data_IF_751860368692
#
_entry.id   IF_751860368692
#
_cell.length_a   1.000
_cell.length_b   1.000
_cell.length_c   1.000
_cell.angle_alpha   90.00
_cell.angle_beta   90.00
_cell.angle_gamma   90.00
#
_symmetry.space_group_name_H-M   'P 1'
#
loop_
_entity.id
_entity.type
_entity.pdbx_description
1 polymer ?
#
# COMPACT_ATOMS: atom_id res chain seq x y z
N UNK A 1 -80.62 29.27 62.02
CA UNK A 1 -80.61 28.79 60.63
C UNK A 1 -81.29 27.39 61.18
N UNK A 2 -82.13 27.12 60.20
CA UNK A 2 -82.96 26.15 60.29
C UNK A 2 -82.20 24.39 60.28
N UNK A 3 -82.42 23.33 61.08
CA UNK A 3 -81.60 22.01 61.13
C UNK A 3 -81.78 21.71 59.89
N UNK A 4 -82.60 21.92 59.02
CA UNK A 4 -83.12 21.35 57.80
C UNK A 4 -82.22 21.75 56.89
N UNK A 5 -81.77 23.20 56.35
CA UNK A 5 -81.31 24.25 55.86
C UNK A 5 -79.65 23.92 56.18
N UNK A 6 -79.16 23.57 57.36
CA UNK A 6 -77.94 22.52 57.54
C UNK A 6 -77.63 21.06 57.24
N UNK A 7 -78.35 20.73 57.10
CA UNK A 7 -78.71 19.20 56.49
C UNK A 7 -78.06 19.34 54.86
N UNK A 8 -79.34 20.00 53.58
CA UNK A 8 -79.14 21.06 52.62
C UNK A 8 -77.63 21.32 52.86
N UNK A 9 -76.87 21.93 53.30
CA UNK A 9 -75.95 22.73 52.47
C UNK A 9 -74.92 21.45 52.71
N UNK A 10 -74.59 20.27 54.08
CA UNK A 10 -73.97 19.37 54.41
C UNK A 10 -73.90 18.81 52.74
N UNK A 11 -75.51 18.06 52.52
CA UNK A 11 -75.45 17.41 51.17
C UNK A 11 -75.35 17.82 49.82
N UNK A 12 -75.17 19.05 49.78
CA UNK A 12 -74.82 19.98 48.91
C UNK A 12 -73.23 20.11 48.67
N UNK A 13 -72.13 20.34 49.77
CA UNK A 13 -70.73 19.94 49.68
C UNK A 13 -70.12 18.57 49.37
N UNK A 14 -71.08 17.95 49.71
CA UNK A 14 -70.70 16.42 50.11
C UNK A 14 -70.68 16.08 48.36
N UNK A 15 -71.84 16.74 47.50
CA UNK A 15 -71.85 16.30 46.28
C UNK A 15 -71.26 16.90 45.26
N UNK A 16 -70.98 18.25 45.61
CA UNK A 16 -69.65 18.38 44.56
C UNK A 16 -68.18 18.07 45.71
N UNK A 17 -67.98 17.72 46.68
CA UNK A 17 -66.81 16.99 46.92
C UNK A 17 -66.92 15.49 45.95
N UNK A 18 -67.92 15.18 46.07
CA UNK A 18 -67.85 13.48 45.16
C UNK A 18 -68.17 13.62 44.06
N UNK A 19 -68.12 14.90 43.52
CA UNK A 19 -68.11 15.45 41.95
C UNK A 19 -67.21 15.70 41.59
N UNK A 20 -66.01 16.39 42.14
CA UNK A 20 -64.84 16.95 41.84
C UNK A 20 -63.64 15.31 41.60
N UNK A 21 -64.30 14.70 43.27
CA UNK A 21 -63.25 13.04 42.95
C UNK A 21 -63.52 12.57 41.67
N UNK A 22 -65.00 12.57 41.06
CA UNK A 22 -65.29 11.43 40.20
C UNK A 22 -64.78 12.82 39.13
N UNK A 23 -64.77 13.64 39.14
CA UNK A 23 -64.16 14.05 37.50
C UNK A 23 -62.57 14.38 37.59
N UNK A 24 -61.93 14.18 38.67
CA UNK A 24 -60.30 13.72 38.95
C UNK A 24 -60.24 12.45 38.84
N UNK A 25 -60.90 11.16 39.14
CA UNK A 25 -60.81 10.05 38.83
C UNK A 25 -60.96 9.95 37.31
N UNK A 26 -62.06 10.67 36.46
CA UNK A 26 -62.38 10.26 35.02
C UNK A 26 -61.19 11.07 34.18
N UNK A 27 -60.74 12.08 34.64
CA UNK A 27 -59.78 12.45 33.76
C UNK A 27 -58.27 11.58 33.86
N UNK A 28 -57.93 11.18 34.45
CA UNK A 28 -56.91 10.04 35.40
C UNK A 28 -57.06 9.20 34.14
N UNK A 29 -58.03 8.45 34.22
CA UNK A 29 -58.34 7.00 33.57
C UNK A 29 -58.45 7.63 32.33
N UNK A 30 -58.71 8.70 31.69
CA UNK A 30 -58.57 9.21 30.18
C UNK A 30 -57.30 9.96 29.94
N UNK A 31 -56.66 10.16 30.44
CA UNK A 31 -54.90 10.27 30.14
C UNK A 31 -54.47 8.92 30.39
N UNK A 32 -54.48 8.08 30.85
CA UNK A 32 -53.88 6.92 30.67
C UNK A 32 -54.58 5.73 29.58
N UNK A 33 -55.56 5.91 29.56
CA UNK A 33 -56.08 5.15 28.11
C UNK A 33 -55.41 5.90 27.04
N UNK A 34 -55.30 7.28 26.67
CA UNK A 34 -54.74 7.86 25.39
C UNK A 34 -53.11 7.55 25.64
N UNK A 35 -52.54 8.01 26.66
CA UNK A 35 -50.98 7.39 26.72
C UNK A 35 -50.88 6.23 26.16
N UNK A 36 -51.73 4.85 26.73
CA UNK A 36 -51.46 3.33 26.12
C UNK A 36 -51.93 3.18 24.76
N UNK A 37 -52.98 4.20 24.32
CA UNK A 37 -53.34 4.09 23.17
C UNK A 37 -52.11 4.65 22.14
N UNK A 38 -51.59 5.81 22.70
CA UNK A 38 -50.64 6.38 22.05
C UNK A 38 -49.57 5.38 21.70
N UNK A 39 -48.91 4.82 22.98
CA UNK A 39 -47.80 3.94 22.94
C UNK A 39 -48.32 2.70 21.99
N UNK A 40 -49.10 2.14 21.60
CA UNK A 40 -49.37 1.18 21.21
C UNK A 40 -49.20 1.74 19.80
N UNK A 41 -49.72 2.49 19.34
CA UNK A 41 -49.70 3.28 17.95
C UNK A 41 -48.47 3.02 17.26
N UNK A 42 -47.50 3.60 18.70
CA UNK A 42 -46.01 4.17 17.87
C UNK A 42 -45.39 2.26 18.12
N UNK A 43 -45.82 1.61 18.66
CA UNK A 43 -44.60 0.17 18.64
C UNK A 43 -45.39 -0.30 16.97
N UNK A 44 -46.85 -0.48 17.01
CA UNK A 44 -47.53 -1.11 15.87
C UNK A 44 -46.76 -0.17 14.16
N UNK A 45 -46.36 1.10 14.30
CA UNK A 45 -45.90 1.85 13.54
C UNK A 45 -44.33 1.28 13.18
N UNK A 46 -43.39 1.33 14.69
CA UNK A 46 -42.05 0.68 14.51
C UNK A 46 -41.80 -0.59 13.85
N UNK A 47 -43.05 -1.59 14.27
CA UNK A 47 -43.04 -2.66 13.69
C UNK A 47 -43.16 -2.71 12.49
N UNK A 48 -44.51 -2.02 11.47
CA UNK A 48 -44.90 -2.27 10.37
C UNK A 48 -44.00 -1.33 9.69
N UNK A 49 -43.26 -0.64 10.16
CA UNK A 49 -42.10 0.51 8.84
C UNK A 49 -41.23 -0.42 9.22
N UNK A 50 -41.03 -1.23 9.74
CA UNK A 50 -39.46 -2.18 9.57
C UNK A 50 -38.76 -2.84 8.56
N UNK A 51 -37.71 -2.80 8.11
CA UNK A 51 -37.21 -2.94 6.97
C UNK A 51 -36.91 -4.39 6.89
N UNK A 52 -36.46 -5.08 8.28
CA UNK A 52 -36.57 -6.67 8.36
C UNK A 52 -37.64 -7.13 8.76
N UNK A 53 -37.57 -8.28 8.14
CA UNK A 53 -38.85 -9.15 8.57
C UNK A 53 -38.71 -9.64 10.15
N UNK A 54 -40.14 -9.79 10.67
CA UNK A 54 -40.17 -9.96 12.53
C UNK A 54 -41.25 -11.09 12.49
N UNK A 55 -41.19 -11.92 13.34
CA UNK A 55 -42.08 -12.55 13.84
C UNK A 55 -41.70 -12.98 15.27
N UNK A 56 -43.28 -13.04 16.21
CA UNK A 56 -43.14 -13.79 17.27
C UNK A 56 -43.92 -15.20 17.14
N UNK A 57 -43.01 -16.06 18.37
CA UNK A 57 -43.45 -17.22 18.50
C UNK A 57 -43.50 -17.84 19.69
N UNK A 58 -44.58 -18.75 20.21
CA UNK A 58 -44.52 -19.36 21.32
C UNK A 58 -43.17 -20.60 21.46
N UNK A 59 -42.72 -20.36 22.30
CA UNK A 59 -41.51 -20.92 22.38
C UNK A 59 -41.27 -22.81 22.41
N UNK A 60 -42.39 -23.00 23.03
CA UNK A 60 -43.17 -24.20 23.15
C UNK A 60 -43.23 -25.07 21.89
N UNK A 61 -44.19 -24.77 21.41
CA UNK A 61 -44.63 -25.08 20.33
C UNK A 61 -44.57 -24.37 19.07
N UNK A 62 -43.85 -23.41 19.05
CA UNK A 62 -43.10 -22.70 17.90
C UNK A 62 -44.41 -22.15 16.55
N UNK A 63 -45.19 -22.03 17.43
CA UNK A 63 -46.61 -21.23 17.08
C UNK A 63 -46.13 -19.69 16.74
N UNK A 64 -46.46 -19.37 15.99
CA UNK A 64 -46.28 -17.52 14.84
C UNK A 64 -47.37 -17.25 15.64
N UNK A 65 -47.13 -16.41 16.27
CA UNK A 65 -48.27 -15.13 17.68
C UNK A 65 -48.54 -14.00 17.14
N UNK A 66 -47.70 -13.25 16.02
CA UNK A 66 -47.92 -11.92 15.40
C UNK A 66 -46.49 -12.09 14.34
N UNK A 67 -46.58 -11.07 13.34
CA UNK A 67 -45.67 -11.01 12.32
C UNK A 67 -45.71 -9.97 11.77
N UNK A 68 -44.63 -8.83 11.22
CA UNK A 68 -44.62 -7.53 10.39
C UNK A 68 -45.18 -7.90 8.98
N UNK A 69 -45.99 -6.77 8.25
CA UNK A 69 -45.85 -6.78 6.44
C UNK A 69 -44.60 -7.51 6.12
N UNK A 70 -43.57 -7.39 6.39
CA UNK A 70 -42.11 -7.40 5.85
C UNK A 70 -42.44 -8.70 5.90
N UNK A 71 -42.50 -9.45 6.39
CA UNK A 71 -42.66 -10.95 6.60
C UNK A 71 -43.51 -11.86 5.33
N UNK A 72 -44.49 -10.79 5.74
CA UNK A 72 -45.47 -11.43 4.33
C UNK A 72 -44.25 -11.18 2.99
N UNK A 73 -44.22 -9.87 2.68
CA UNK A 73 -43.46 -9.75 1.49
C UNK A 73 -42.35 -10.62 1.65
N UNK A 74 -41.81 -11.16 2.49
CA UNK A 74 -40.47 -11.41 1.96
C UNK A 74 -40.75 -13.12 2.15
N UNK A 75 -41.68 -14.04 2.68
CA UNK A 75 -41.97 -15.35 2.49
C UNK A 75 -43.22 -15.53 1.05
N UNK A 76 -43.79 -14.24 0.70
CA UNK A 76 -44.88 -14.37 -0.30
C UNK A 76 -46.11 -15.28 0.63
N UNK A 77 -46.22 -15.32 1.94
CA UNK A 77 -47.84 -15.67 2.67
C UNK A 77 -48.55 -14.44 2.83
N UNK A 78 -49.60 -14.66 2.67
CA UNK A 78 -50.83 -13.76 3.36
C UNK A 78 -51.22 -13.79 4.71
N UNK A 79 -50.58 -12.58 5.34
CA UNK A 79 -50.34 -12.17 6.72
C UNK A 79 -51.33 -13.16 7.50
N UNK A 80 -52.64 -13.84 7.27
CA UNK A 80 -53.67 -14.27 8.17
C UNK A 80 -53.32 -15.64 8.10
N UNK A 81 -52.41 -16.23 7.08
CA UNK A 81 -51.93 -18.01 6.77
C UNK A 81 -50.59 -17.60 7.79
N UNK A 82 -49.98 -16.59 7.87
CA UNK A 82 -48.72 -16.65 8.67
C UNK A 82 -49.21 -17.58 10.37
N UNK A 83 -49.92 -16.21 10.47
CA UNK A 83 -50.15 -16.81 11.87
C UNK A 83 -50.95 -18.20 12.51
N UNK A 84 -51.32 -18.70 11.31
CA UNK A 84 -52.03 -20.17 11.42
C UNK A 84 -50.73 -20.98 11.04
N UNK A 85 -48.92 -20.80 10.98
CA UNK A 85 -48.07 -21.99 10.98
C UNK A 85 -47.36 -21.79 12.06
N UNK A 86 -46.14 -22.89 12.25
CA UNK A 86 -45.24 -22.89 13.24
C UNK A 86 -43.67 -22.38 12.59
N UNK A 87 -43.09 -21.88 13.11
CA UNK A 87 -41.64 -21.20 12.94
C UNK A 87 -41.14 -22.84 12.00
N UNK A 88 -41.63 -23.87 11.91
CA UNK A 88 -40.50 -25.07 11.87
C UNK A 88 -41.22 -25.06 9.94
N UNK A 89 -42.82 -24.63 9.47
CA UNK A 89 -43.23 -24.50 8.85
C UNK A 89 -42.55 -23.39 7.51
N UNK A 90 -41.62 -22.44 7.99
CA UNK A 90 -40.83 -21.64 7.11
C UNK A 90 -39.39 -22.12 6.75
N UNK A 91 -39.32 -23.17 7.73
CA UNK A 91 -37.94 -23.63 7.30
C UNK A 91 -38.01 -25.26 6.42
N UNK A 92 -37.03 -25.70 5.63
CA UNK A 92 -36.72 -26.59 4.91
C UNK A 92 -36.96 -28.03 5.82
N UNK A 93 -37.65 -28.97 5.19
CA UNK A 93 -37.50 -30.42 6.12
C UNK A 93 -36.34 -30.74 7.11
N UNK A 94 -35.27 -30.69 5.71
CA UNK A 94 -34.03 -31.32 6.45
C UNK A 94 -33.27 -30.27 7.52
N UNK A 95 -33.90 -29.10 7.45
CA UNK A 95 -33.34 -27.97 8.80
C UNK A 95 -34.31 -28.48 10.09
N UNK A 96 -34.84 -28.85 10.13
CA UNK A 96 -36.41 -28.91 11.18
C UNK A 96 -35.68 -29.39 12.96
N UNK A 97 -34.44 -30.61 12.82
CA UNK A 97 -33.55 -30.68 13.83
C UNK A 97 -33.13 -29.80 14.03
N UNK A 98 -32.06 -28.99 13.06
CA UNK A 98 -31.29 -27.74 13.68
C UNK A 98 -32.02 -26.55 13.72
N UNK A 99 -33.45 -26.27 13.53
CA UNK A 99 -34.40 -25.47 13.90
C UNK A 99 -34.75 -25.78 15.47
N UNK A 100 -35.40 -26.25 15.69
CA UNK A 100 -35.18 -27.02 16.98
C UNK A 100 -33.69 -27.07 18.09
N UNK A 101 -32.81 -27.40 17.51
CA UNK A 101 -31.33 -27.03 18.53
C UNK A 101 -31.41 -25.70 18.32
N UNK A 102 -31.86 -24.23 17.75
CA UNK A 102 -31.19 -22.91 17.45
C UNK A 102 -32.73 -22.37 18.99
N UNK A 103 -33.89 -23.11 19.09
CA UNK A 103 -34.89 -22.44 19.92
C UNK A 103 -34.55 -22.84 21.41
N UNK A 104 -33.80 -24.01 21.16
CA UNK A 104 -33.44 -24.54 22.84
C UNK A 104 -32.12 -23.79 23.42
N UNK A 105 -31.51 -23.25 22.23
CA UNK A 105 -30.11 -22.49 22.07
C UNK A 105 -30.50 -21.42 22.76
N UNK A 106 -31.18 -20.60 21.91
CA UNK A 106 -32.19 -19.15 22.05
C UNK A 106 -32.57 -19.11 23.82
N UNK A 107 -33.57 -20.26 24.19
CA UNK A 107 -34.08 -20.49 25.37
C UNK A 107 -32.53 -19.79 26.39
N UNK A 108 -32.15 -21.01 26.19
CA UNK A 108 -30.54 -20.79 27.17
C UNK A 108 -29.94 -19.37 27.35
N UNK A 109 -29.39 -19.19 26.32
CA UNK A 109 -28.60 -17.86 26.17
C UNK A 109 -29.38 -16.43 26.05
N UNK A 110 -30.34 -16.56 26.49
CA UNK A 110 -31.35 -15.25 26.22
C UNK A 110 -31.52 -14.81 24.76
N UNK A 111 -30.64 -15.23 24.00
CA UNK A 111 -30.58 -14.56 22.36
C UNK A 111 -29.62 -15.23 21.72
N UNK A 112 -29.67 -15.49 20.11
CA UNK A 112 -28.47 -16.04 19.67
C UNK A 112 -28.96 -15.16 17.79
N UNK A 113 -27.43 -15.31 16.93
CA UNK A 113 -27.55 -14.91 16.15
C UNK A 113 -27.42 -16.10 14.86
N UNK A 114 -28.03 -16.39 14.20
CA UNK A 114 -27.56 -17.25 13.12
C UNK A 114 -27.70 -17.08 12.02
N UNK A 115 -27.26 -17.69 10.73
CA UNK A 115 -27.50 -17.57 9.61
C UNK A 115 -27.29 -19.02 8.48
N UNK A 116 -27.31 -20.26 9.33
CA UNK A 116 -27.44 -21.92 8.84
C UNK A 116 -28.67 -22.43 8.71
N UNK A 117 -29.84 -21.52 8.87
CA UNK A 117 -31.46 -21.79 8.65
C UNK A 117 -31.98 -21.15 8.07
N UNK A 118 -32.26 -21.34 6.37
CA UNK A 118 -32.76 -20.63 5.70
C UNK A 118 -34.38 -20.81 5.58
N UNK A 119 -34.85 -20.19 4.95
CA UNK A 119 -36.32 -19.82 5.02
C UNK A 119 -36.83 -20.38 4.06
N UNK A 120 -38.15 -21.06 3.77
CA UNK A 120 -39.01 -21.58 2.51
C UNK A 120 -39.98 -20.81 2.33
N UNK A 121 -40.18 -20.26 1.09
CA UNK A 121 -41.25 -19.40 0.61
C UNK A 121 -42.55 -20.16 0.35
N UNK A 122 -43.02 -18.88 -0.10
CA UNK A 122 -45.00 -20.31 -0.37
C UNK A 122 -44.54 -20.57 -1.83
N UNK A 123 -44.12 -20.11 -2.29
CA UNK A 123 -43.34 -20.61 -3.48
C UNK A 123 -42.25 -22.04 -3.69
N UNK A 124 -42.02 -22.14 -2.62
CA UNK A 124 -41.07 -23.44 -2.65
C UNK A 124 -39.68 -23.16 -2.47
N UNK A 125 -39.37 -21.44 -2.54
CA UNK A 125 -37.82 -21.09 -2.74
C UNK A 125 -36.99 -21.15 -1.84
N UNK A 126 -36.10 -21.62 -1.76
CA UNK A 126 -35.26 -21.77 -0.02
C UNK A 126 -34.51 -20.01 -0.28
N UNK A 127 -34.95 -19.92 0.61
CA UNK A 127 -34.39 -18.75 0.96
C UNK A 127 -33.22 -17.96 2.10
N UNK A 128 -31.91 -17.53 1.89
CA UNK A 128 -31.24 -17.68 3.17
C UNK A 128 -31.44 -16.16 3.63
N UNK A 129 -31.68 -16.41 5.19
CA UNK A 129 -31.59 -15.46 6.14
C UNK A 129 -30.57 -15.41 7.38
N UNK A 130 -30.57 -14.21 7.36
CA UNK A 130 -29.61 -14.14 8.88
C UNK A 130 -31.09 -13.87 9.80
N UNK A 131 -30.78 -14.57 10.68
CA UNK A 131 -31.99 -14.29 12.09
C UNK A 131 -31.39 -14.13 13.18
N UNK A 132 -31.94 -13.08 13.38
CA UNK A 132 -31.58 -12.49 15.23
C UNK A 132 -32.69 -13.17 15.97
N UNK A 133 -32.62 -13.55 16.99
CA UNK A 133 -33.68 -13.97 18.30
C UNK A 133 -33.44 -13.89 19.22
N UNK A 134 -34.26 -13.54 19.86
CA UNK A 134 -34.50 -13.22 21.47
C UNK A 134 -35.32 -13.66 22.18
N UNK A 135 -34.77 -14.05 23.44
CA UNK A 135 -36.61 -14.47 24.45
C UNK A 135 -37.01 -12.82 25.01
N UNK A 136 -38.34 -12.92 24.94
CA UNK A 136 -38.75 -11.91 25.41
C UNK A 136 -40.29 -12.08 26.08
N UNK A 137 -40.72 -11.11 26.83
CA UNK A 137 -42.09 -11.33 27.52
C UNK A 137 -43.23 -10.88 26.62
N UNK A 138 -44.14 -11.94 26.09
CA UNK A 138 -45.24 -11.34 25.25
C UNK A 138 -46.91 -11.81 25.92
N UNK A 139 -47.90 -10.75 26.31
CA UNK A 139 -48.74 -11.51 26.31
C UNK A 139 -48.74 -12.18 28.14
N UNK A 140 -47.68 -11.57 28.78
CA UNK A 140 -47.48 -12.21 30.46
C UNK A 140 -46.71 -13.69 30.15
N UNK A 141 -46.56 -14.32 28.64
CA UNK A 141 -45.51 -15.65 28.77
C UNK A 141 -44.51 -15.01 27.88
N UNK A 142 -43.37 -16.10 28.30
CA UNK A 142 -42.32 -15.96 27.36
C UNK A 142 -42.41 -16.88 25.76
N UNK A 143 -41.62 -15.47 25.07
CA UNK A 143 -41.93 -16.03 23.59
C UNK A 143 -40.50 -15.22 23.18
N UNK A 144 -40.73 -16.30 21.39
CA UNK A 144 -39.53 -15.53 21.48
C UNK A 144 -39.18 -14.55 19.97
N UNK A 145 -38.80 -13.74 19.96
CA UNK A 145 -38.80 -12.04 18.55
C UNK A 145 -37.83 -12.80 18.06
N UNK A 146 -38.65 -12.42 16.74
CA UNK A 146 -37.27 -13.49 15.55
C UNK A 146 -36.64 -11.89 14.24
N UNK A 147 -35.69 -11.63 14.27
CA UNK A 147 -35.59 -10.58 13.46
C UNK A 147 -34.72 -11.18 12.04
N UNK A 148 -35.57 -11.53 11.16
CA UNK A 148 -34.78 -11.88 9.80
C UNK A 148 -34.70 -11.13 8.62
N UNK A 149 -34.02 -11.38 7.90
CA UNK A 149 -32.63 -10.36 7.18
C UNK A 149 -32.43 -11.17 5.49
N UNK A 150 -32.78 -10.69 4.55
CA UNK A 150 -32.84 -11.91 3.59
C UNK A 150 -31.25 -11.39 2.75
N UNK A 151 -30.57 -12.54 3.20
CA UNK A 151 -28.80 -12.50 2.80
C UNK A 151 -28.29 -12.20 1.01
N UNK A 152 -29.19 -12.77 0.38
CA UNK A 152 -29.13 -13.40 -1.34
C UNK A 152 -28.18 -12.21 -1.69
N UNK A 153 -28.26 -10.99 -1.52
CA UNK A 153 -27.63 -10.03 -1.90
C UNK A 153 -26.18 -10.02 -1.71
N UNK A 154 -26.11 -9.68 -0.08
CA UNK A 154 -24.63 -10.27 0.55
C UNK A 154 -24.02 -11.28 0.13
N UNK A 155 -24.52 -12.54 0.15
CA UNK A 155 -23.65 -13.71 -0.26
C UNK A 155 -23.34 -13.76 -1.58
N UNK A 156 -24.17 -13.03 -2.74
CA UNK A 156 -23.85 -12.58 -4.08
C UNK A 156 -22.75 -11.45 -4.18
N UNK A 157 -22.75 -10.67 -3.41
CA UNK A 157 -21.25 -9.86 -3.16
C UNK A 157 -20.03 -10.45 -2.84
N UNK A 158 -20.49 -11.26 -1.62
CA UNK A 158 -19.27 -11.68 -1.46
C UNK A 158 -18.68 -12.88 -2.06
N UNK A 159 -19.54 -14.04 -2.76
CA UNK A 159 -19.12 -14.29 -4.14
C UNK A 159 -18.43 -14.02 -4.80
N UNK A 160 -18.96 -12.54 -5.65
CA UNK A 160 -18.44 -11.60 -6.61
C UNK A 160 -16.59 -11.64 -6.53
N UNK A 161 -16.39 -10.81 -4.74
CA UNK A 161 -15.70 -10.46 -4.36
C UNK A 161 -14.67 -11.03 -4.36
N UNK A 162 -14.99 -12.79 -4.07
CA UNK A 162 -13.93 -13.76 -3.93
C UNK A 162 -13.59 -14.23 -5.08
N UNK A 163 -14.12 -14.44 -6.26
CA UNK A 163 -14.04 -14.74 -7.63
C UNK A 163 -12.92 -13.63 -8.12
N UNK A 164 -13.55 -12.37 -7.63
CA UNK A 164 -12.50 -11.32 -8.39
C UNK A 164 -10.90 -11.03 -7.74
N UNK A 165 -10.86 -11.97 -6.17
CA UNK A 165 -9.58 -11.65 -5.89
C UNK A 165 -8.43 -12.55 -6.42
N UNK A 166 -9.39 -13.96 -6.51
CA UNK A 166 -8.77 -15.48 -7.21
C UNK A 166 -8.12 -14.75 -8.30
N UNK A 167 -9.03 -14.32 -9.47
CA UNK A 167 -8.37 -13.97 -10.67
C UNK A 167 -7.02 -12.65 -10.61
N UNK A 168 -7.53 -11.37 -9.87
CA UNK A 168 -6.18 -10.41 -9.46
C UNK A 168 -5.04 -11.02 -8.77
N UNK A 169 -5.69 -12.31 -7.74
CA UNK A 169 -3.76 -13.22 -7.49
C UNK A 169 -3.43 -14.01 -8.92
N UNK A 170 -3.98 -14.46 -9.52
CA UNK A 170 -3.67 -14.90 -10.25
C UNK A 170 -2.98 -14.00 -11.76
N UNK A 171 -3.50 -12.61 -11.91
CA UNK A 171 -3.35 -11.90 -12.75
C UNK A 171 -1.72 -11.52 -12.21
N UNK A 172 -1.40 -11.17 -10.55
CA UNK A 172 -0.57 -10.35 -10.18
C UNK A 172 0.97 -11.44 -10.27
N UNK A 173 0.00 -12.54 -9.60
CA UNK A 173 1.35 -13.53 -9.81
C UNK A 173 2.59 -13.96 -11.38
N UNK A 174 1.04 -14.04 -12.63
CA UNK A 174 1.88 -13.81 -14.03
C UNK A 174 2.85 -12.93 -14.31
N UNK A 175 1.98 -11.68 -13.71
CA UNK A 175 2.77 -10.34 -13.74
C UNK A 175 4.46 -10.58 -13.05
N UNK A 176 4.02 -10.72 -11.32
CA UNK A 176 5.50 -10.80 -10.76
C UNK A 176 6.43 -11.69 -11.82
N UNK A 177 5.97 -13.00 -12.27
CA UNK A 177 6.75 -14.10 -12.65
C UNK A 177 7.29 -13.47 -14.27
N UNK A 178 6.49 -12.97 -14.98
CA UNK A 178 7.25 -12.21 -15.67
C UNK A 178 8.79 -10.92 -15.77
N UNK A 179 8.71 -10.29 -14.57
CA UNK A 179 9.22 -8.91 -14.06
C UNK A 179 10.57 -10.29 -13.55
N UNK A 180 10.16 -11.30 -12.97
CA UNK A 180 11.59 -12.21 -12.05
C UNK A 180 11.97 -12.94 -13.34
N UNK A 181 11.33 -12.81 -14.39
CA UNK A 181 12.26 -13.24 -15.97
C UNK A 181 12.88 -12.50 -16.80
N UNK A 182 12.58 -10.70 -16.42
CA UNK A 182 13.04 -9.75 -17.33
C UNK A 182 14.83 -9.48 -15.90
N UNK A 183 14.32 -9.69 -14.78
CA UNK A 183 15.49 -9.72 -13.79
C UNK A 183 16.68 -10.65 -14.30
N UNK A 184 16.54 -11.58 -14.49
CA UNK A 184 17.32 -12.47 -14.95
C UNK A 184 17.84 -11.92 -16.15
N UNK A 185 17.45 -11.78 -17.43
CA UNK A 185 17.94 -10.86 -18.43
C UNK A 185 19.01 -9.77 -18.09
N UNK A 186 17.95 -8.76 -17.33
CA UNK A 186 19.24 -7.66 -16.95
C UNK A 186 20.33 -8.23 -15.93
N UNK A 187 20.17 -8.93 -15.17
CA UNK A 187 21.37 -9.58 -14.64
C UNK A 187 22.32 -10.41 -16.22
N UNK A 188 21.68 -11.09 -16.01
CA UNK A 188 22.97 -11.44 -17.75
C UNK A 188 23.29 -11.00 -18.18
N UNK A 189 23.39 -9.43 -18.46
CA UNK A 189 23.28 -8.23 -19.35
C UNK A 189 24.64 -7.33 -18.62
N UNK A 190 24.50 -7.15 -17.50
CA UNK A 190 25.13 -6.60 -16.30
C UNK A 190 26.48 -7.15 -16.49
N UNK A 191 27.66 -6.27 -16.15
CA UNK A 191 29.46 -6.86 -15.91
C UNK A 191 29.68 -8.15 -14.98
N UNK A 192 30.40 -8.93 -15.20
CA UNK A 192 30.54 -9.37 -13.65
C UNK A 192 31.63 -9.21 -13.04
N UNK A 193 30.77 -8.92 -11.78
CA UNK A 193 31.63 -8.68 -10.54
C UNK A 193 33.17 -8.86 -10.49
N UNK A 194 33.04 -10.63 -11.03
CA UNK A 194 34.77 -10.97 -10.69
C UNK A 194 35.35 -10.13 -11.76
N UNK A 195 35.08 -9.72 -12.97
CA UNK A 195 36.05 -9.38 -13.94
C UNK A 195 36.64 -8.09 -13.31
N UNK A 196 35.46 -7.45 -12.83
CA UNK A 196 35.89 -6.38 -12.18
C UNK A 196 37.04 -6.22 -10.88
N UNK A 197 36.87 -7.39 -10.18
CA UNK A 197 37.96 -7.80 -9.61
C UNK A 197 39.15 -8.33 -9.82
N UNK A 198 39.34 -9.10 -10.75
CA UNK A 198 40.63 -9.53 -11.54
C UNK A 198 41.55 -7.70 -12.15
N UNK A 199 40.91 -7.12 -12.29
CA UNK A 199 41.68 -5.87 -12.51
C UNK A 199 41.73 -5.38 -11.15
N UNK A 200 40.73 -4.74 -10.23
CA UNK A 200 40.46 -4.00 -9.11
C UNK A 200 40.61 -5.07 -8.01
N UNK A 201 41.69 -5.94 -7.47
CA UNK A 201 41.72 -6.47 -6.46
C UNK A 201 40.63 -5.82 -5.64
N UNK A 202 41.29 -4.26 -5.52
CA UNK A 202 40.15 -3.86 -3.72
C UNK A 202 39.34 -2.75 -4.36
N UNK A 203 37.94 -3.84 -4.81
CA UNK A 203 37.16 -2.68 -4.99
C UNK A 203 35.96 -3.69 -4.45
N UNK A 204 34.38 -2.49 -4.83
CA UNK A 204 33.34 -3.33 -4.47
C UNK A 204 32.30 -2.66 -5.01
N UNK A 205 31.42 -3.29 -4.89
CA UNK A 205 29.95 -3.10 -6.32
C UNK A 205 28.35 -3.08 -4.99
N UNK A 206 27.68 -1.53 -4.46
CA UNK A 206 27.09 -1.90 -3.72
C UNK A 206 25.87 -1.72 -4.34
N UNK A 207 24.80 -2.21 -5.02
CA UNK A 207 23.74 -2.45 -5.70
C UNK A 207 22.47 -2.86 -5.83
N UNK A 208 21.31 -2.38 -5.14
CA UNK A 208 20.62 -2.09 -4.29
C UNK A 208 19.10 -1.45 -5.30
N UNK A 209 18.69 -2.42 -5.93
CA UNK A 209 17.08 -1.94 -6.69
C UNK A 209 16.09 -1.68 -5.89
N UNK A 210 15.16 -0.62 -6.19
CA UNK A 210 13.74 -0.48 -5.32
C UNK A 210 13.11 -1.18 -5.79
N UNK A 211 13.02 -1.88 -6.79
CA UNK A 211 11.96 -2.76 -7.33
C UNK A 211 12.96 -3.80 -7.95
N UNK A 212 11.75 -5.02 -8.51
CA UNK A 212 12.49 -6.59 -8.84
C UNK A 212 13.60 -6.00 -9.56
N UNK A 213 13.42 -5.15 -11.12
CA UNK A 213 14.52 -4.83 -11.76
C UNK A 213 14.77 -3.53 -11.09
N UNK A 214 15.72 -2.72 -12.31
CA UNK A 214 16.75 -1.57 -11.75
C UNK A 214 16.52 -0.62 -13.03
N UNK A 215 16.28 0.63 -12.62
CA UNK A 215 16.65 1.98 -13.88
C UNK A 215 18.14 2.21 -13.88
N UNK A 216 18.97 1.77 -12.37
CA UNK A 216 20.30 2.01 -12.36
C UNK A 216 21.36 0.79 -12.71
N UNK A 217 22.38 0.74 -13.37
CA UNK A 217 22.91 0.45 -13.95
C UNK A 217 24.75 0.13 -13.28
N UNK A 218 25.70 -0.69 -13.20
CA UNK A 218 26.65 -0.54 -13.43
C UNK A 218 27.72 -0.96 -14.84
N UNK A 219 28.64 -0.47 -15.45
CA UNK A 219 29.13 -1.27 -16.34
C UNK A 219 31.22 -1.25 -16.36
N UNK A 220 31.16 -2.19 -16.78
CA UNK A 220 33.07 -2.55 -17.20
C UNK A 220 33.28 -2.96 -18.11
N UNK A 221 34.31 -2.62 -18.32
CA UNK A 221 34.77 -3.36 -19.80
C UNK A 221 36.10 -2.95 -19.61
N UNK A 222 37.37 -4.19 -20.10
CA UNK A 222 38.92 -4.13 -19.89
C UNK A 222 39.29 -4.39 -21.07
N UNK A 223 40.15 -3.35 -22.14
CA UNK A 223 40.84 -3.29 -22.99
C UNK A 223 41.76 -2.55 -23.23
N UNK A 224 42.55 -2.84 -24.12
CA UNK A 224 44.13 -2.35 -24.59
C UNK A 224 44.50 -1.60 -23.37
N UNK A 225 44.79 -2.31 -22.58
CA UNK A 225 45.15 -2.20 -21.27
C UNK A 225 44.14 -0.51 -20.62
N UNK A 226 43.51 -0.39 -20.71
CA UNK A 226 42.55 0.77 -20.21
C UNK A 226 41.28 0.08 -19.55
N UNK A 227 41.08 -0.03 -18.23
CA UNK A 227 39.68 0.10 -17.73
C UNK A 227 38.68 0.78 -17.64
N UNK A 228 37.68 0.48 -17.93
CA UNK A 228 36.08 1.34 -18.11
C UNK A 228 35.04 1.04 -16.80
N UNK A 229 35.38 2.14 -16.58
CA UNK A 229 34.21 1.79 -15.55
C UNK A 229 33.09 3.34 -15.41
N UNK A 230 31.51 2.39 -15.33
CA UNK A 230 30.46 3.31 -15.43
C UNK A 230 29.14 2.68 -14.14
N UNK A 231 28.65 4.02 -13.41
CA UNK A 231 27.65 4.25 -12.44
C UNK A 231 26.60 4.90 -13.33
N UNK A 232 25.65 4.52 -13.65
CA UNK A 232 24.40 4.72 -14.55
C UNK A 232 22.95 4.91 -13.92
N UNK A 233 22.13 6.01 -13.81
CA UNK A 233 20.72 6.35 -13.25
C UNK A 233 19.85 6.56 -14.59
N UNK A 234 19.34 5.72 -15.05
CA UNK A 234 17.67 5.78 -16.10
C UNK A 234 16.99 6.62 -15.81
N UNK A 235 16.28 7.22 -16.50
CA UNK A 235 15.10 8.18 -16.23
C UNK A 235 14.09 6.80 -15.75
N UNK A 236 13.33 6.89 -14.48
CA UNK A 236 12.35 6.21 -13.94
C UNK A 236 12.98 4.56 -13.64
N UNK A 237 12.36 4.21 -12.44
CA UNK A 237 12.49 2.66 -11.89
C UNK A 237 11.41 1.43 -12.01
N UNK A 238 11.70 0.38 -12.22
CA UNK A 238 10.89 -0.95 -12.53
C UNK A 238 10.96 -1.29 -13.84
N UNK A 239 10.04 -1.97 -14.52
CA UNK A 239 10.76 -2.08 -15.94
C UNK A 239 11.16 -0.64 -16.88
N UNK A 240 10.16 -0.15 -17.01
CA UNK A 240 10.54 0.92 -18.00
C UNK A 240 12.12 1.88 -17.89
N UNK A 241 12.38 1.83 -16.50
CA UNK A 241 13.98 1.84 -16.03
C UNK A 241 14.99 0.91 -16.48
N UNK A 242 14.05 -0.37 -16.40
CA UNK A 242 15.30 -1.78 -16.96
C UNK A 242 15.45 -2.15 -18.64
N UNK A 243 14.41 -1.67 -19.25
CA UNK A 243 14.62 -1.41 -20.33
C UNK A 243 15.69 -0.55 -21.08
N UNK A 244 15.75 1.03 -20.40
CA UNK A 244 16.67 1.84 -20.92
C UNK A 244 18.14 1.22 -20.22
N UNK A 245 18.16 0.78 -18.71
CA UNK A 245 19.43 0.29 -18.61
C UNK A 245 20.21 -0.98 -19.85
N UNK A 246 19.48 -1.65 -20.47
CA UNK A 246 19.74 -2.61 -21.12
C UNK A 246 19.67 -2.07 -22.16
N UNK A 247 19.47 -1.10 -22.57
CA UNK A 247 19.61 -0.56 -24.08
C UNK A 247 21.04 0.68 -23.90
N UNK A 248 20.73 1.07 -22.97
CA UNK A 248 22.37 1.71 -22.41
C UNK A 248 23.56 1.17 -22.33
N UNK A 249 23.22 -0.14 -21.73
CA UNK A 249 24.27 -1.04 -21.37
C UNK A 249 25.29 -1.42 -22.85
N UNK A 250 23.76 -1.93 -23.63
CA UNK A 250 24.49 -2.31 -25.26
C UNK A 250 24.69 -1.30 -26.04
N UNK A 251 24.75 -0.11 -25.86
CA UNK A 251 25.47 0.85 -26.30
C UNK A 251 26.50 0.95 -25.91
N UNK A 252 26.91 0.95 -24.57
CA UNK A 252 28.22 1.05 -23.87
C UNK A 252 29.11 0.06 -24.76
N UNK A 253 28.55 -1.50 -24.94
CA UNK A 253 29.29 -2.08 -25.26
C UNK A 253 30.13 -2.19 -26.75
N UNK A 254 28.85 -1.47 -27.70
CA UNK A 254 28.69 -1.25 -28.98
C UNK A 254 30.13 -0.33 -29.05
N UNK A 255 29.79 1.11 -28.15
CA UNK A 255 31.18 2.25 -28.59
C UNK A 255 32.08 1.63 -27.65
N UNK A 256 32.49 1.39 -26.91
CA UNK A 256 33.71 0.61 -26.34
C UNK A 256 34.41 -0.24 -26.96
N UNK A 257 33.91 -1.61 -27.67
CA UNK A 257 34.27 -2.84 -27.40
C UNK A 257 34.58 -3.09 -28.73
N UNK A 258 33.42 -2.47 -29.42
CA UNK A 258 33.52 -2.92 -31.44
C UNK A 258 33.88 -1.56 -32.26
N UNK A 259 33.73 -0.38 -31.45
CA UNK A 259 33.84 0.67 -32.27
C UNK A 259 35.61 1.10 -31.69
N UNK A 260 36.00 0.82 -30.75
CA UNK A 260 37.17 1.68 -30.36
C UNK A 260 37.13 2.74 -29.62
N UNK A 261 35.92 3.05 -29.20
CA UNK A 261 36.39 4.53 -28.75
C UNK A 261 36.75 4.45 -26.92
N UNK A 262 37.48 4.96 -26.78
CA UNK A 262 38.30 4.88 -25.64
C UNK A 262 38.43 5.80 -24.74
N UNK A 263 38.12 7.33 -25.11
CA UNK A 263 38.13 8.62 -24.56
C UNK A 263 36.70 9.21 -23.63
N UNK A 264 36.63 9.63 -22.79
CA UNK A 264 35.28 8.95 -21.86
C UNK A 264 34.45 10.44 -22.66
N UNK A 265 34.64 11.00 -22.79
CA UNK A 265 33.95 12.48 -23.35
C UNK A 265 33.46 12.10 -24.59
N UNK A 266 34.03 11.46 -25.37
CA UNK A 266 33.90 10.69 -26.74
C UNK A 266 32.46 9.78 -27.03
N UNK A 267 32.67 8.84 -25.97
CA UNK A 267 31.97 7.83 -25.33
C UNK A 267 30.71 8.48 -25.03
N UNK A 268 30.64 9.51 -24.36
CA UNK A 268 29.16 10.08 -23.72
C UNK A 268 28.58 10.41 -24.83
N UNK A 269 29.48 11.44 -25.47
CA UNK A 269 28.80 12.15 -26.94
C UNK A 269 28.34 11.08 -27.54
N UNK A 270 28.93 9.80 -28.19
CA UNK A 270 27.83 8.86 -28.99
C UNK A 270 26.83 8.24 -28.59
N UNK A 271 27.02 7.82 -26.77
CA UNK A 271 25.94 7.49 -26.22
C UNK A 271 25.06 7.96 -26.58
N UNK A 272 24.79 9.11 -25.99
CA UNK A 272 23.60 10.40 -26.10
C UNK A 272 23.39 10.35 -27.49
N UNK A 273 24.34 9.96 -28.90
CA UNK A 273 23.28 10.60 -30.07
C UNK A 273 22.40 9.08 -30.36
N UNK A 274 23.34 7.73 -29.78
CA UNK A 274 22.52 6.30 -29.88
C UNK A 274 21.17 6.62 -29.10
N UNK A 275 20.81 7.17 -27.93
CA UNK A 275 19.84 7.07 -27.56
C UNK A 275 19.14 8.20 -27.73
N UNK A 276 19.47 9.31 -28.45
CA UNK A 276 18.56 10.04 -29.10
C UNK A 276 18.02 9.67 -30.30
N UNK A 277 18.43 9.05 -30.97
CA UNK A 277 18.07 8.24 -32.47
C UNK A 277 17.36 6.66 -32.07
N UNK A 278 17.76 5.66 -31.22
CA UNK A 278 16.96 4.73 -31.01
C UNK A 278 15.59 5.15 -30.08
N UNK A 279 15.42 6.02 -29.50
CA UNK A 279 14.34 6.25 -28.77
C UNK A 279 13.72 7.82 -29.36
N UNK A 280 14.34 7.93 -31.21
CA UNK A 280 12.99 8.83 -32.00
C UNK A 280 12.89 10.53 -31.18
N UNK A 281 13.50 10.77 -29.97
CA UNK A 281 13.72 12.10 -29.79
C UNK A 281 13.80 12.90 -30.34
N UNK A 282 12.58 13.29 -30.97
CA UNK A 282 12.43 14.90 -32.07
C UNK A 282 12.43 16.08 -31.19
N UNK A 283 13.55 17.54 -31.22
CA UNK A 283 13.24 18.18 -30.14
C UNK A 283 12.02 19.01 -30.01
N UNK A 284 10.67 18.69 -30.78
CA UNK A 284 9.68 19.90 -30.54
C UNK A 284 8.83 18.81 -30.00
N UNK A 285 7.91 17.73 -29.56
CA UNK A 285 7.19 17.02 -28.84
C UNK A 285 8.23 16.79 -27.32
N UNK A 286 7.69 17.19 -26.56
CA UNK A 286 7.98 16.98 -25.09
C UNK A 286 7.76 15.93 -24.41
N UNK A 287 6.70 14.95 -25.05
CA UNK A 287 6.36 13.90 -24.70
C UNK A 287 8.00 12.68 -24.16
N UNK A 288 9.05 12.70 -24.92
CA UNK A 288 9.87 11.64 -24.40
C UNK A 288 11.23 12.46 -24.01
N UNK A 289 11.49 12.78 -22.75
CA UNK A 289 12.81 13.05 -21.95
C UNK A 289 13.48 12.05 -21.56
N UNK A 290 12.89 10.39 -21.77
CA UNK A 290 13.96 9.76 -21.46
C UNK A 290 15.43 9.82 -21.55
N UNK A 291 16.51 9.50 -20.56
CA UNK A 291 17.72 9.46 -20.83
C UNK A 291 18.35 8.77 -19.39
N UNK A 292 19.63 9.31 -19.51
CA UNK A 292 20.58 8.88 -17.90
C UNK A 292 21.47 9.52 -17.45
N UNK A 293 21.46 9.54 -16.81
CA UNK A 293 22.60 10.26 -15.72
C UNK A 293 23.61 9.35 -15.80
N UNK A 294 25.02 9.36 -15.95
CA UNK A 294 26.28 8.85 -16.04
C UNK A 294 27.74 9.03 -15.23
N UNK A 295 27.89 8.59 -14.69
CA UNK A 295 29.22 8.81 -14.28
C UNK A 295 30.46 7.85 -14.76
N UNK A 296 31.10 7.94 -15.76
CA UNK A 296 32.22 7.17 -16.51
C UNK A 296 33.90 7.35 -16.59
N UNK A 297 34.51 6.49 -16.03
CA UNK A 297 35.47 6.67 -16.25
C UNK A 297 36.46 5.77 -16.59
N UNK A 298 37.28 6.29 -17.18
CA UNK A 298 38.40 4.83 -17.95
C UNK A 298 39.76 5.24 -17.30
N UNK A 299 40.23 4.06 -16.34
CA UNK A 299 42.05 4.14 -16.13
C UNK A 299 43.38 3.34 -17.20
N UNK A 300 44.13 3.68 -17.35
CA UNK A 300 45.73 3.31 -17.69
C UNK A 300 46.18 4.05 -17.41
N UNK A 301 47.34 2.47 -16.22
CA UNK A 301 48.26 2.53 -15.40
C UNK A 301 47.83 3.55 -14.17
N UNK A 302 48.53 4.72 -14.16
CA UNK A 302 48.06 5.74 -13.03
C UNK A 302 47.01 6.45 -13.58
N UNK A 303 46.49 6.89 -14.88
CA UNK A 303 45.93 8.11 -15.21
C UNK A 303 44.53 7.61 -15.12
N UNK A 304 43.83 8.75 -14.55
CA UNK A 304 42.30 8.40 -14.14
C UNK A 304 41.77 9.47 -15.63
N UNK A 305 41.06 9.21 -16.54
CA UNK A 305 39.99 10.27 -16.96
C UNK A 305 38.41 9.60 -16.79
N UNK A 306 37.94 10.93 -16.68
CA UNK A 306 36.71 11.39 -16.15
C UNK A 306 35.64 12.12 -17.33
N UNK A 307 34.39 11.16 -17.82
CA UNK A 307 33.21 12.20 -17.91
C UNK A 307 32.15 11.93 -17.12
N UNK A 308 31.39 13.00 -17.05
CA UNK A 308 30.02 12.68 -16.72
C UNK A 308 29.16 13.79 -17.16
N UNK A 309 27.61 13.15 -16.82
CA UNK A 309 26.13 13.44 -17.17
C UNK A 309 25.63 13.86 -15.32
N UNK A 310 25.60 14.52 -15.30
CA UNK A 310 25.09 14.97 -14.07
C UNK A 310 25.71 14.42 -12.90
N UNK A 311 26.38 13.26 -12.85
CA UNK A 311 26.38 12.41 -11.33
C UNK A 311 28.48 12.57 -11.54
N UNK A 312 28.77 12.65 -10.51
CA UNK A 312 29.97 13.23 -10.44
C UNK A 312 30.83 11.98 -10.17
N UNK A 313 32.14 12.21 -9.93
CA UNK A 313 33.37 11.17 -9.68
C UNK A 313 33.65 11.98 -8.23
N UNK A 314 34.01 10.99 -7.13
CA UNK A 314 34.50 11.17 -5.88
C UNK A 314 35.98 10.35 -5.79
N UNK A 315 36.75 11.25 -5.09
CA UNK A 315 38.08 10.75 -4.81
C UNK A 315 38.67 11.57 -3.86
N UNK A 316 39.00 9.92 -2.80
CA UNK A 316 39.92 10.61 -1.68
C UNK A 316 41.15 9.81 -1.61
N UNK A 317 41.68 10.77 -1.30
CA UNK A 317 43.11 11.05 -0.86
C UNK A 317 43.83 12.01 0.07
N UNK A 318 45.29 11.40 0.64
CA UNK A 318 45.75 11.91 1.28
C UNK A 318 46.31 13.48 1.24
N UNK A 319 45.52 14.25 2.33
CA UNK A 319 45.91 15.63 2.44
C UNK A 319 47.34 16.20 2.22
N UNK A 320 48.21 15.28 2.26
CA UNK A 320 49.51 16.13 1.82
C UNK A 320 50.04 15.48 0.47
N UNK A 321 49.21 15.14 -0.15
CA UNK A 321 49.38 14.79 -1.95
C UNK A 321 48.73 15.69 -2.93
N UNK A 322 49.42 16.62 -2.77
CA UNK A 322 48.50 18.01 -4.27
C UNK A 322 48.23 17.48 -5.71
N UNK A 323 47.26 17.94 -5.61
CA UNK A 323 46.22 17.48 -6.98
C UNK A 323 45.76 19.11 -7.99
N UNK A 324 45.82 18.95 -8.96
CA UNK A 324 45.19 20.21 -9.82
C UNK A 324 43.82 20.39 -9.53
N UNK A 325 43.22 19.91 -8.80
CA UNK A 325 41.24 19.32 -8.23
C UNK A 325 41.31 20.07 -6.99
N UNK A 326 42.40 20.50 -6.03
CA UNK A 326 42.32 21.00 -4.76
C UNK A 326 41.49 22.26 -4.16
N UNK A 327 40.86 22.55 -5.56
CA UNK A 327 40.22 23.63 -5.58
C UNK A 327 38.83 22.63 -5.50
N UNK A 328 38.54 21.60 -5.97
CA UNK A 328 37.44 21.00 -5.61
C UNK A 328 36.49 20.03 -4.56
N UNK A 329 37.91 20.31 -3.45
CA UNK A 329 37.99 19.53 -2.22
C UNK A 329 36.15 19.71 -1.23
N UNK A 330 35.78 18.68 -1.18
CA UNK A 330 33.78 18.78 -0.85
C UNK A 330 34.30 18.89 0.87
N UNK A 331 35.13 17.95 1.06
CA UNK A 331 34.99 17.41 2.99
C UNK A 331 36.45 16.81 3.02
N UNK A 332 37.35 17.48 4.21
CA UNK A 332 38.21 16.98 4.47
C UNK A 332 38.46 16.40 6.26
N UNK A 333 39.63 16.07 6.63
CA UNK A 333 39.52 15.52 7.71
C UNK A 333 41.11 16.06 7.77
N UNK A 334 41.76 15.33 9.12
CA UNK A 334 42.90 15.79 9.51
C UNK A 334 44.30 15.01 8.19
N UNK A 335 43.53 13.70 7.97
CA UNK A 335 44.58 13.20 7.24
C UNK A 335 43.79 12.72 5.60
N UNK A 336 43.09 12.85 5.29
CA UNK A 336 42.22 12.80 4.00
C UNK A 336 41.39 14.03 3.59
N UNK A 337 40.99 14.20 2.10
CA UNK A 337 40.34 15.00 1.36
C UNK A 337 39.44 14.34 0.65
N UNK A 338 38.30 14.54 0.39
CA UNK A 338 37.40 14.41 -0.93
C UNK A 338 37.16 15.09 -1.53
N UNK A 339 38.04 15.07 -3.20
CA UNK A 339 37.99 15.65 -4.34
C UNK A 339 37.03 15.19 -4.99
N UNK A 340 36.00 16.65 -5.36
CA UNK A 340 34.52 16.05 -6.62
C UNK A 340 35.03 16.18 -7.95
N UNK A 341 34.95 15.51 -8.64
CA UNK A 341 34.95 15.59 -10.12
C UNK A 341 33.59 15.99 -10.79
N UNK A 342 33.57 17.08 -11.15
CA UNK A 342 31.80 17.52 -11.00
C UNK A 342 31.89 17.01 -12.90
N UNK A 343 30.68 16.79 -12.79
CA UNK A 343 29.89 15.91 -14.21
C UNK A 343 29.48 17.43 -14.84
N UNK A 344 29.38 17.55 -16.92
CA UNK A 344 28.40 18.42 -17.02
C UNK A 344 26.95 18.19 -16.85
N UNK A 345 26.44 19.36 -16.69
CA UNK A 345 25.18 19.43 -15.85
C UNK A 345 24.06 19.77 -17.44
N UNK A 346 24.17 18.03 -18.14
CA UNK A 346 23.36 17.93 -18.80
C UNK A 346 23.47 16.34 -18.92
N UNK A 347 21.82 15.28 -19.32
CA UNK A 347 21.86 14.30 -19.39
C UNK A 347 22.72 13.51 -20.41
N UNK A 348 22.57 12.30 -20.72
CA UNK A 348 22.33 11.32 -21.82
C UNK A 348 21.22 11.12 -22.44
N UNK A 349 20.69 12.47 -23.29
CA UNK A 349 19.48 12.57 -24.06
C UNK A 349 18.74 13.95 -24.47
N UNK A 350 18.32 14.06 -24.80
CA UNK A 350 17.84 15.24 -25.29
C UNK A 350 17.89 16.32 -24.38
N UNK A 351 18.42 17.47 -24.11
CA UNK A 351 18.32 18.47 -23.79
C UNK A 351 18.62 19.96 -24.50
N UNK A 352 18.27 21.05 -23.99
CA UNK A 352 17.67 22.02 -24.47
C UNK A 352 19.48 23.10 -24.60
N UNK A 353 20.10 22.83 -23.95
CA UNK A 353 21.58 23.36 -23.63
C UNK A 353 22.39 22.60 -24.35
N UNK A 354 22.32 21.59 -24.93
CA UNK A 354 23.48 20.43 -24.89
C UNK A 354 24.63 21.07 -25.52
N UNK A 355 25.68 20.39 -24.93
CA UNK A 355 26.66 20.58 -25.50
C UNK A 355 27.59 19.17 -25.48
N UNK A 356 29.06 19.26 -26.28
CA UNK A 356 29.96 18.69 -26.26
C UNK A 356 30.31 17.91 -24.32
N UNK A 357 30.58 16.91 -23.75
CA UNK A 357 30.87 16.53 -22.64
C UNK A 357 32.43 16.56 -22.82
N UNK A 358 33.19 17.33 -21.32
CA UNK A 358 33.86 17.89 -21.04
C UNK A 358 34.75 16.27 -20.47
N UNK A 359 36.17 16.23 -20.45
CA UNK A 359 36.92 15.59 -20.21
C UNK A 359 37.72 16.26 -18.97
N UNK A 360 37.54 15.46 -18.58
CA UNK A 360 38.78 15.74 -17.31
C UNK A 360 39.84 14.26 -17.11
N UNK A 361 40.88 14.85 -16.37
CA UNK A 361 41.72 13.88 -16.06
C UNK A 361 42.98 14.00 -15.08
N UNK A 362 43.05 12.91 -14.21
CA UNK A 362 43.55 13.06 -12.85
C UNK A 362 44.73 11.34 -12.63
N UNK A 363 46.11 12.03 -12.37
CA UNK A 363 46.81 11.01 -11.53
C UNK A 363 46.26 10.43 -10.29
N UNK A 364 45.93 9.23 -10.69
CA UNK A 364 46.28 8.27 -9.56
C UNK A 364 47.33 8.33 -8.88
N UNK A 365 47.16 8.27 -7.54
CA UNK A 365 48.23 7.96 -6.48
C UNK A 365 47.87 6.59 -5.58
N UNK A 366 49.15 6.16 -5.28
CA UNK A 366 48.77 4.81 -4.36
C UNK A 366 48.22 5.38 -2.87
N UNK A 367 46.87 4.51 -2.75
CA UNK A 367 45.55 4.58 -1.61
C UNK A 367 44.76 5.47 -1.94
N UNK A 368 44.44 6.31 -3.52
CA UNK A 368 43.26 6.64 -3.36
C UNK A 368 42.60 6.19 -3.26
N UNK A 369 40.98 6.27 -3.03
CA UNK A 369 40.05 5.63 -3.30
C UNK A 369 39.20 6.69 -4.27
N UNK A 370 38.26 5.92 -5.67
CA UNK A 370 37.38 5.86 -6.29
C UNK A 370 36.04 5.59 -6.07
N UNK A 371 35.62 6.46 -6.49
CA UNK A 371 33.58 6.54 -6.38
C UNK A 371 33.09 6.66 -7.48
N UNK A 372 31.91 6.40 -8.18
CA UNK A 372 30.92 6.51 -8.67
C UNK A 372 29.66 5.67 -7.90
N UNK A 373 28.59 6.54 -8.39
CA UNK A 373 27.55 6.48 -7.44
C UNK A 373 25.98 7.51 -8.39
N UNK A 374 25.11 6.64 -8.28
CA UNK A 374 23.66 7.44 -8.43
C UNK A 374 23.15 8.11 -6.99
N UNK A 375 21.97 8.82 -7.46
CA UNK A 375 21.60 9.29 -6.59
C UNK A 375 20.85 8.78 -5.06
N UNK A 376 20.21 7.63 -5.73
CA UNK A 376 19.51 7.01 -4.45
C UNK A 376 19.98 6.70 -3.11
N UNK A 377 21.17 6.48 -2.91
CA UNK A 377 21.94 6.91 -1.55
C UNK A 377 21.64 7.98 -1.15
N UNK A 378 22.10 8.98 -1.31
CA UNK A 378 22.03 10.36 -0.78
C UNK A 378 20.54 11.14 -0.88
N UNK A 379 19.87 10.69 -2.03
CA UNK A 379 18.23 10.95 -1.65
C UNK A 379 17.32 10.67 -0.50
N UNK A 380 17.95 9.03 -0.63
CA UNK A 380 17.04 7.85 0.70
C UNK A 380 16.63 8.80 1.79
N UNK A 381 15.10 8.96 1.78
CA UNK A 381 14.20 9.14 3.19
C UNK A 381 14.52 8.56 4.59
N UNK A 382 14.97 9.42 5.47
CA UNK A 382 15.36 8.78 6.68
C UNK A 382 15.59 9.84 8.13
N UNK A 383 16.41 8.50 9.24
CA UNK A 383 16.86 9.27 10.48
C UNK A 383 15.16 10.01 11.16
N UNK A 384 15.69 10.60 12.62
CA UNK A 384 14.70 10.67 13.46
C UNK A 384 13.27 12.07 12.47
N UNK A 385 14.20 12.64 11.56
CA UNK A 385 13.32 13.76 11.33
C UNK A 385 12.79 13.70 9.65
N UNK A 386 12.64 12.44 9.29
CA UNK A 386 12.70 11.60 7.86
C UNK A 386 12.93 12.35 6.83
N UNK A 387 14.41 13.11 6.82
CA UNK A 387 14.84 14.05 5.88
C UNK A 387 15.56 12.92 4.81
N UNK A 388 15.72 13.67 3.57
CA UNK A 388 17.14 13.01 2.94
C UNK A 388 18.04 12.66 3.61
N UNK A 389 18.87 11.96 3.20
CA UNK A 389 20.69 11.11 3.95
C UNK A 389 21.19 12.02 3.57
N UNK A 390 21.40 12.97 2.20
CA UNK A 390 22.00 14.33 1.41
C UNK A 390 23.75 13.93 0.99
N UNK A 391 23.87 14.56 0.06
CA UNK A 391 25.76 13.83 -0.32
C UNK A 391 26.64 14.38 0.49
N UNK A 392 25.92 15.60 1.41
CA UNK A 392 27.39 15.79 2.66
C UNK A 392 27.20 14.63 3.70
N UNK A 393 26.49 14.35 4.21
CA UNK A 393 26.39 13.34 5.14
C UNK A 393 27.09 11.79 4.23
N UNK A 394 26.70 11.48 2.90
CA UNK A 394 27.63 10.49 2.32
C UNK A 394 29.01 10.74 2.11
N UNK A 395 29.46 11.75 1.50
CA UNK A 395 31.11 12.22 1.60
C UNK A 395 31.31 12.55 3.46
N UNK A 396 30.94 12.71 3.97
CA UNK A 396 31.38 12.97 5.63
C UNK A 396 31.37 11.02 5.56
N UNK A 397 30.87 10.15 5.23
CA UNK A 397 30.56 8.92 5.97
C UNK A 397 31.61 7.73 4.70
N UNK A 398 31.87 8.42 3.91
CA UNK A 398 32.90 7.46 3.04
C UNK A 398 34.32 8.24 3.25
N UNK A 399 34.72 9.26 3.71
CA UNK A 399 36.15 9.86 4.26
C UNK A 399 35.94 9.19 5.88
N UNK A 400 34.87 8.87 6.52
CA UNK A 400 35.47 8.00 8.09
C UNK A 400 35.78 7.34 7.70
N UNK A 401 35.40 6.02 6.39
CA UNK A 401 35.71 4.80 6.48
C UNK A 401 36.75 4.39 5.64
N UNK A 402 37.93 5.17 4.61
CA UNK A 402 38.32 5.46 4.04
C UNK A 402 39.33 4.06 4.02
N UNK A 403 40.04 3.93 5.88
CA UNK A 403 40.45 3.30 6.03
C UNK A 403 40.33 1.72 6.13
N UNK A 404 38.77 1.35 6.14
CA UNK A 404 38.78 0.32 6.06
C UNK A 404 39.11 -0.50 3.98
N UNK A 405 39.25 -1.79 4.79
CA UNK A 405 38.88 -2.69 3.25
C UNK A 405 37.55 -2.14 2.62
N UNK A 406 37.46 -2.56 1.47
CA UNK A 406 36.68 -2.09 0.31
C UNK A 406 35.26 -3.42 0.50
N UNK A 407 35.87 -4.41 0.90
CA UNK A 407 34.54 -5.28 1.65
C UNK A 407 34.11 -4.40 2.68
N UNK A 408 34.91 -4.28 3.99
CA UNK A 408 34.21 -3.31 5.10
C UNK A 408 33.36 -2.39 4.93
N UNK A 409 33.96 -1.36 3.68
CA UNK A 409 33.01 -0.24 3.16
C UNK A 409 31.76 -0.34 3.06
N UNK A 410 31.55 -1.35 2.07
CA UNK A 410 29.99 -1.87 1.40
C UNK A 410 29.55 -2.49 2.99
N UNK A 411 30.16 -3.09 3.01
CA UNK A 411 29.36 -3.33 4.47
C UNK A 411 28.47 -2.48 5.14
N UNK A 412 29.61 -1.27 5.56
CA UNK A 412 29.29 -0.31 6.37
C UNK A 412 28.10 0.55 5.95
N UNK A 413 28.30 0.61 4.52
CA UNK A 413 27.41 1.55 3.53
C UNK A 413 25.72 0.88 3.69
N UNK A 414 26.02 -0.38 3.37
CA UNK A 414 24.85 -1.21 3.62
C UNK A 414 24.21 -0.70 5.01
N UNK A 415 24.56 -1.05 6.00
CA UNK A 415 23.99 -0.84 6.83
C UNK A 415 23.78 0.41 7.73
N UNK A 416 24.45 1.53 7.04
CA UNK A 416 24.48 2.66 7.49
C UNK A 416 22.83 3.30 6.37
N UNK A 417 22.69 2.90 5.46
CA UNK A 417 21.23 3.05 4.87
C UNK A 417 20.30 2.71 5.50
N UNK A 418 20.18 1.17 5.75
CA UNK A 418 19.11 0.29 6.15
C UNK A 418 19.29 1.29 7.77
N UNK A 419 19.91 1.44 8.48
CA UNK A 419 19.54 2.26 10.23
C UNK A 419 18.82 3.52 9.69
N UNK A 420 19.31 4.56 8.81
CA UNK A 420 18.85 5.61 8.00
C UNK A 420 17.41 5.46 7.89
N UNK A 421 17.53 4.48 6.86
CA UNK A 421 16.01 3.98 5.94
C UNK A 421 14.86 4.22 7.47
N UNK A 422 15.35 3.05 8.11
CA UNK A 422 14.43 2.28 9.38
C UNK A 422 13.04 1.87 8.61
N UNK A 423 11.72 2.11 9.13
CA UNK A 423 10.90 1.80 8.74
C UNK A 423 10.34 2.02 7.33
N UNK A 424 11.07 3.01 7.18
CA UNK A 424 10.48 3.76 5.43
C UNK A 424 10.57 3.19 4.36
N UNK A 425 10.22 3.36 3.35
CA UNK A 425 10.33 2.67 1.91
C UNK A 425 11.74 2.81 1.19
N UNK A 426 12.34 2.38 0.72
CA UNK A 426 13.39 2.92 -0.58
C UNK A 426 12.94 3.62 -1.63
N UNK A 427 13.33 4.98 -1.72
CA UNK A 427 12.96 5.82 -2.69
C UNK A 427 13.02 5.54 -4.10
N UNK A 428 14.24 4.81 -4.36
CA UNK A 428 14.79 4.67 -6.36
C UNK A 428 16.34 3.86 -5.33
N UNK A 429 16.56 3.30 -6.40
CA UNK A 429 17.73 2.31 -6.93
C UNK A 429 19.00 2.91 -6.27
N UNK A 430 19.54 2.30 -5.57
CA UNK A 430 20.46 2.53 -5.29
C UNK A 430 22.24 1.68 -5.54
N UNK A 431 22.67 2.35 -6.15
CA UNK A 431 24.29 2.20 -6.80
C UNK A 431 25.59 2.73 -6.49
N UNK A 432 25.86 1.98 -5.51
CA UNK A 432 27.80 2.69 -5.22
C UNK A 432 28.90 1.87 -5.79
N UNK A 433 29.70 2.32 -6.78
CA UNK A 433 30.83 1.60 -7.08
C UNK A 433 32.24 2.47 -6.37
N UNK A 434 32.40 1.33 -5.15
CA UNK A 434 34.38 1.71 -4.61
C UNK A 434 35.05 1.20 -5.51
N UNK A 435 36.26 1.90 -5.77
CA UNK A 435 37.95 1.08 -6.02
C UNK A 435 38.84 1.74 -5.68
N UNK A 436 39.97 0.97 -5.10
CA UNK A 436 40.97 1.51 -4.40
C UNK A 436 42.52 1.55 -5.09
N UNK A 437 43.07 2.19 -6.02
CA UNK A 437 44.13 2.09 -6.28
C UNK A 437 45.75 1.95 -5.84
#
# INVERSE_FOLDING_TARGET
MNTLSIIFLLLAVLAIVAGGIYYVRFNNISSTIAAISLDKTNYENITQQSNDAMLVIDIVTGKIYTANPKLSELLGYPHDKLLGLTVFDLHPKEFLGRSSEVIADVWEKKGLIYTDIPFVTSAGEILPVECSAKVIPYNGRPAILIYARDIRERLKMEKDIRDKNRIIEGKNKDITDSINYAQRIQQAILSDVNEIKENFPQSFIFFKPKDIVSGDFYWFSHTDNTTFIAAADCTGHGVPGALMSMIANSFLNEVVNEKNIFQPDLILNELRDKIIKSLRQKGESMENKDGLDISFCSVKGNKLSFSGANNPLWIIRDVENNSEFDDKVTVKNEKYKLIEMRPDKQPIGTHPNAHPFSLKSLQLMKGDSVYLFTDGYADQFGGPKKKKFLYKNFAELLLSIHEKTMEEQKKILERAIEDWKGNLEQIDDILVVGLRY
#
